data_IF_965899285797
#
_entry.id   IF_965899285797
#
_cell.length_a   1.000
_cell.length_b   1.000
_cell.length_c   1.000
_cell.angle_alpha   90.00
_cell.angle_beta   90.00
_cell.angle_gamma   90.00
#
_symmetry.space_group_name_H-M   'P 1'
#
loop_
_entity.id
_entity.type
_entity.pdbx_description
1 polymer ?
#
# COMPACT_ATOMS: atom_id res chain seq x y z
N UNK A 1 0.00 -40.06 77.09
CA UNK A 1 0.98 -40.34 75.34
C UNK A 1 0.01 -39.81 74.17
N UNK A 2 -1.60 -39.87 74.44
CA UNK A 2 -2.35 -39.89 72.86
C UNK A 2 -1.96 -38.10 72.31
N UNK A 3 -2.52 -37.44 73.93
CA UNK A 3 -2.54 -36.13 72.98
C UNK A 3 -0.60 -35.38 72.34
N UNK A 4 -0.13 -35.93 72.37
CA UNK A 4 1.60 -35.48 72.16
C UNK A 4 1.76 -35.57 70.77
N UNK A 5 1.12 -36.98 70.57
CA UNK A 5 1.12 -37.60 69.44
C UNK A 5 0.16 -36.75 68.29
N UNK A 6 -0.69 -36.64 68.42
CA UNK A 6 -2.37 -35.61 67.44
C UNK A 6 -1.62 -34.32 67.14
N UNK A 7 -0.79 -33.79 68.33
CA UNK A 7 -0.47 -32.31 68.46
C UNK A 7 1.03 -32.04 66.96
N UNK A 8 1.51 -33.24 67.14
CA UNK A 8 3.03 -33.51 66.27
C UNK A 8 2.44 -33.79 64.77
N UNK A 9 1.42 -34.68 64.40
CA UNK A 9 0.67 -34.74 63.36
C UNK A 9 0.13 -33.41 62.73
N UNK A 10 -0.48 -32.54 63.46
CA UNK A 10 -1.33 -31.38 63.20
C UNK A 10 0.16 -30.54 62.29
N UNK A 11 1.06 -30.47 63.51
CA UNK A 11 2.43 -29.48 62.89
C UNK A 11 3.05 -29.94 61.52
N UNK A 12 3.18 -31.23 61.15
CA UNK A 12 3.47 -31.85 60.03
C UNK A 12 2.77 -31.62 58.96
N UNK A 13 1.41 -31.75 59.18
CA UNK A 13 0.28 -31.44 57.97
C UNK A 13 0.43 -29.80 57.74
N UNK A 14 0.44 -29.14 58.76
CA UNK A 14 0.96 -27.67 58.47
C UNK A 14 2.21 -27.27 57.73
N UNK A 15 2.86 -27.83 58.35
CA UNK A 15 4.32 -27.26 57.56
C UNK A 15 4.64 -28.16 55.74
N UNK A 16 3.73 -29.46 55.57
CA UNK A 16 3.78 -30.30 54.31
C UNK A 16 2.78 -29.02 53.38
N UNK A 17 1.67 -28.71 54.08
CA UNK A 17 0.94 -27.51 53.09
C UNK A 17 1.63 -26.06 53.14
N UNK A 18 2.22 -25.88 53.83
CA UNK A 18 3.10 -24.64 53.69
C UNK A 18 3.92 -24.83 52.86
N UNK A 19 4.69 -25.78 52.55
CA UNK A 19 6.21 -26.29 51.31
C UNK A 19 4.99 -26.55 49.97
N UNK A 20 3.71 -27.00 50.05
CA UNK A 20 3.23 -27.02 48.63
C UNK A 20 2.47 -25.68 48.14
N UNK A 21 2.40 -24.90 49.19
CA UNK A 21 2.00 -23.98 48.40
C UNK A 21 3.31 -22.64 47.90
N UNK A 22 3.89 -22.68 48.78
CA UNK A 22 5.20 -21.65 48.23
C UNK A 22 5.64 -22.47 46.94
N UNK A 23 5.64 -24.19 46.75
CA UNK A 23 6.30 -24.14 45.35
C UNK A 23 5.72 -24.07 44.23
N UNK A 24 3.73 -23.73 44.45
CA UNK A 24 3.17 -23.66 43.57
C UNK A 24 3.56 -22.06 43.30
N UNK A 25 3.39 -21.27 43.99
CA UNK A 25 3.42 -20.08 43.95
C UNK A 25 4.92 -19.80 43.23
N UNK A 26 6.08 -20.27 43.24
CA UNK A 26 7.30 -20.41 42.44
C UNK A 26 7.26 -20.80 41.09
N UNK A 27 6.33 -21.76 40.90
CA UNK A 27 6.48 -22.42 39.57
C UNK A 27 5.29 -21.47 38.74
N UNK A 28 4.39 -20.64 39.31
CA UNK A 28 3.40 -19.69 38.51
C UNK A 28 4.35 -18.42 38.55
N UNK A 29 5.38 -17.85 39.08
CA UNK A 29 5.92 -17.16 38.66
C UNK A 29 6.98 -16.93 37.52
N UNK A 30 7.66 -18.24 37.72
CA UNK A 30 8.37 -18.41 37.16
C UNK A 30 8.19 -18.73 35.31
N UNK A 31 7.18 -19.42 35.31
CA UNK A 31 6.27 -19.48 34.06
C UNK A 31 5.47 -18.16 33.32
N UNK A 32 5.72 -17.20 33.85
CA UNK A 32 4.96 -15.91 34.15
C UNK A 32 6.13 -14.60 33.31
N UNK A 33 7.26 -15.32 33.81
CA UNK A 33 8.77 -14.29 33.71
C UNK A 33 9.20 -15.12 32.35
N UNK A 34 9.09 -16.05 31.94
CA UNK A 34 9.56 -17.07 30.62
C UNK A 34 8.66 -16.90 29.18
N UNK A 35 7.34 -16.29 29.82
CA UNK A 35 6.11 -15.53 28.72
C UNK A 35 7.09 -14.13 28.52
N UNK A 36 7.30 -13.63 29.18
CA UNK A 36 7.32 -12.21 28.65
C UNK A 36 8.99 -12.32 28.05
N UNK A 37 9.73 -12.72 27.43
CA UNK A 37 10.91 -13.06 27.05
C UNK A 37 10.85 -13.50 25.69
N UNK A 38 9.57 -14.33 25.28
CA UNK A 38 9.36 -14.68 23.71
C UNK A 38 8.65 -13.61 23.06
N UNK A 39 8.21 -12.78 23.58
CA UNK A 39 7.74 -11.60 22.70
C UNK A 39 8.45 -10.91 22.00
N UNK A 40 9.24 -11.33 21.70
CA UNK A 40 9.64 -11.13 20.03
C UNK A 40 8.77 -11.08 18.87
N UNK A 41 8.11 -9.65 19.18
CA UNK A 41 7.11 -9.59 17.93
C UNK A 41 7.74 -9.83 16.68
N UNK A 42 7.56 -10.76 16.17
CA UNK A 42 7.59 -10.77 14.29
C UNK A 42 7.70 -9.35 13.81
N UNK A 43 7.94 -8.31 13.84
CA UNK A 43 7.85 -7.55 13.06
C UNK A 43 7.57 -8.04 11.48
N UNK A 44 6.15 -8.15 11.39
CA UNK A 44 6.08 -8.57 9.87
C UNK A 44 6.46 -7.33 9.46
N UNK A 45 7.49 -7.18 8.29
CA UNK A 45 8.15 -6.36 7.29
C UNK A 45 6.30 -6.02 6.57
N UNK A 46 5.73 -5.67 6.59
CA UNK A 46 4.59 -5.13 5.17
C UNK A 46 5.87 -5.01 3.99
N UNK A 47 5.40 -5.93 3.39
CA UNK A 47 6.09 -5.97 1.82
C UNK A 47 5.17 -4.58 1.24
N UNK A 48 5.67 -3.62 1.64
CA UNK A 48 5.07 -2.50 0.58
C UNK A 48 5.32 -3.06 -0.47
N UNK A 49 4.11 -3.63 -1.28
CA UNK A 49 4.21 -3.50 -2.83
C UNK A 49 4.29 -2.21 -2.93
N UNK A 50 4.78 -1.87 -4.58
CA UNK A 50 4.57 -0.37 -5.03
C UNK A 50 2.87 -0.11 -5.36
N UNK A 51 2.97 1.26 -4.93
CA UNK A 51 1.35 1.72 -5.07
C UNK A 51 1.44 1.97 -6.43
N UNK A 52 1.25 0.95 -7.32
CA UNK A 52 0.89 0.82 -8.78
C UNK A 52 -0.46 1.68 -9.31
N UNK A 53 -0.39 2.59 -9.79
CA UNK A 53 -1.66 2.97 -10.58
C UNK A 53 -2.39 1.92 -11.19
N UNK A 54 -3.52 2.02 -11.08
CA UNK A 54 -4.61 1.48 -11.59
C UNK A 54 -5.65 1.67 -12.61
N UNK A 55 -5.41 0.63 -14.09
CA UNK A 55 -5.71 1.14 -15.57
C UNK A 55 -7.10 0.81 -15.29
N UNK A 56 -7.69 1.07 -15.70
CA UNK A 56 -9.59 0.76 -16.21
C UNK A 56 -9.58 0.99 -17.92
N UNK A 57 -9.89 0.71 -18.93
CA UNK A 57 -10.45 0.92 -20.07
C UNK A 57 -11.43 1.26 -20.30
N UNK A 58 -11.78 2.06 -20.60
CA UNK A 58 -13.14 2.30 -20.87
C UNK A 58 -13.97 2.29 -21.92
N UNK A 59 -13.41 2.68 -22.93
CA UNK A 59 -13.65 2.77 -24.26
C UNK A 59 -13.11 2.43 -25.26
N UNK A 60 -12.88 1.79 -26.26
CA UNK A 60 -11.88 2.04 -27.40
C UNK A 60 -12.85 1.84 -28.86
N UNK A 61 -12.37 2.68 -29.71
CA UNK A 61 -13.14 2.63 -31.34
C UNK A 61 -11.87 3.19 -32.30
N UNK A 62 -11.88 2.21 -33.25
CA UNK A 62 -11.42 2.70 -34.40
C UNK A 62 -11.80 4.14 -34.75
N UNK A 63 -10.84 5.04 -35.87
CA UNK A 63 -11.27 6.44 -36.40
C UNK A 63 -11.02 6.27 -37.48
N UNK A 64 -12.21 6.15 -38.37
CA UNK A 64 -12.10 5.77 -39.92
C UNK A 64 -11.43 7.12 -40.72
N UNK A 65 -11.85 8.12 -40.52
CA UNK A 65 -11.02 9.43 -40.88
C UNK A 65 -9.87 9.26 -40.62
N UNK A 66 -9.17 8.55 -39.72
CA UNK A 66 -7.87 8.59 -39.49
C UNK A 66 -7.08 7.40 -40.14
N UNK A 67 -6.92 6.65 -40.80
CA UNK A 67 -6.52 5.44 -40.71
C UNK A 67 -5.41 4.95 -40.48
N UNK A 68 -5.45 3.75 -39.69
CA UNK A 68 -4.40 3.20 -38.41
C UNK A 68 -4.53 3.54 -36.89
N UNK A 69 -5.43 4.97 -37.02
CA UNK A 69 -5.86 4.93 -35.26
C UNK A 69 -6.88 5.12 -34.88
N UNK A 70 -7.12 4.71 -33.34
CA UNK A 70 -8.02 4.92 -32.33
C UNK A 70 -8.06 5.81 -31.53
N UNK A 71 -9.56 5.93 -31.23
CA UNK A 71 -9.58 6.52 -29.74
C UNK A 71 -9.85 5.60 -28.78
N UNK A 72 -9.32 5.90 -27.85
CA UNK A 72 -8.74 5.02 -26.51
C UNK A 72 -9.14 5.95 -25.35
N UNK A 73 -10.10 5.30 -24.19
CA UNK A 73 -10.42 6.17 -23.04
C UNK A 73 -10.35 5.25 -21.76
N UNK A 74 -9.68 5.74 -21.02
CA UNK A 74 -8.94 4.86 -19.83
C UNK A 74 -9.46 5.74 -18.42
N UNK A 75 -9.62 5.23 -17.01
CA UNK A 75 -9.34 6.05 -16.11
C UNK A 75 -8.39 5.92 -15.54
N UNK A 76 -7.45 6.76 -15.15
CA UNK A 76 -6.44 5.51 -14.11
C UNK A 76 -6.92 6.24 -12.61
N UNK A 77 -6.69 5.66 -11.85
CA UNK A 77 -6.83 5.65 -10.07
C UNK A 77 -4.73 5.85 -9.88
N UNK A 78 -4.62 6.84 -9.08
CA UNK A 78 -3.43 6.96 -8.25
C UNK A 78 -3.94 6.65 -6.99
N UNK A 79 -3.22 5.15 -5.61
CA UNK A 79 -3.26 5.47 -4.87
C UNK A 79 -2.45 6.28 -4.14
N UNK A 80 -3.25 7.11 -2.51
CA UNK A 80 -2.04 7.40 -2.07
C UNK A 80 -0.83 7.17 -2.01
N UNK A 81 0.69 8.48 -2.35
CA UNK A 81 1.96 8.39 -2.23
C UNK A 81 2.67 7.93 -3.46
N UNK A 82 1.47 6.87 -4.60
CA UNK A 82 1.65 6.20 -5.67
C UNK A 82 3.02 7.37 -6.54
N UNK A 83 3.82 6.62 -7.42
CA UNK A 83 4.65 6.99 -8.45
C UNK A 83 4.95 6.74 -9.72
N UNK A 84 4.77 7.35 -10.60
CA UNK A 84 4.68 6.17 -11.87
C UNK A 84 6.74 6.15 -12.19
N UNK A 85 7.12 5.29 -13.26
CA UNK A 85 7.91 5.34 -13.62
C UNK A 85 8.12 6.35 -14.37
N UNK A 86 9.51 6.94 -14.88
CA UNK A 86 9.64 7.57 -16.37
C UNK A 86 9.13 6.27 -17.42
N UNK A 87 8.45 7.34 -18.17
CA UNK A 87 7.85 6.48 -19.49
C UNK A 87 7.53 7.66 -20.49
N UNK A 88 7.20 7.08 -21.56
CA UNK A 88 6.31 7.46 -22.33
C UNK A 88 5.14 7.15 -23.40
N UNK A 89 4.61 7.81 -24.20
CA UNK A 89 3.57 7.57 -24.85
C UNK A 89 2.85 7.16 -26.06
N UNK A 90 3.19 6.58 -26.83
CA UNK A 90 3.34 6.93 -28.65
C UNK A 90 1.74 6.72 -29.02
N UNK A 91 1.57 8.64 -28.93
CA UNK A 91 -0.07 8.80 -28.88
C UNK A 91 -0.01 10.31 -28.30
N UNK A 92 -1.44 11.21 -28.50
CA UNK A 92 -1.94 12.03 -27.79
C UNK A 92 -2.56 11.64 -26.60
N UNK A 93 -2.46 12.23 -25.42
CA UNK A 93 -2.90 11.87 -24.44
C UNK A 93 -3.43 13.30 -23.91
N UNK A 94 -5.00 13.42 -23.80
CA UNK A 94 -5.55 14.55 -23.15
C UNK A 94 -6.46 14.04 -21.40
N UNK A 95 -5.12 14.78 -20.90
CA UNK A 95 -6.01 14.51 -19.09
C UNK A 95 -6.88 15.14 -18.50
N UNK A 96 -7.63 15.00 -17.78
CA UNK A 96 -9.01 15.48 -17.34
C UNK A 96 -8.72 14.96 -15.80
N UNK A 97 -8.78 15.44 -14.82
CA UNK A 97 -9.01 15.62 -13.63
C UNK A 97 -10.20 15.28 -12.88
N UNK A 98 -10.64 13.75 -12.08
CA UNK A 98 -11.69 13.92 -11.95
C UNK A 98 -11.60 14.09 -10.16
N UNK A 99 -10.80 13.42 -9.21
CA UNK A 99 -10.84 13.33 -8.09
C UNK A 99 -9.26 13.24 -7.51
N UNK A 100 -8.93 14.27 -6.06
CA UNK A 100 -8.04 14.60 -5.68
C UNK A 100 -7.21 15.22 -6.43
N UNK A 101 -5.90 14.89 -6.12
CA UNK A 101 -4.62 16.04 -6.96
C UNK A 101 -3.40 15.28 -7.98
N UNK A 102 -3.47 15.04 -8.96
CA UNK A 102 -1.83 14.87 -9.58
C UNK A 102 -1.10 15.45 -9.65
N UNK A 103 0.69 15.47 -9.96
CA UNK A 103 1.28 16.10 -10.01
C UNK A 103 2.14 15.57 -11.30
N UNK A 104 2.12 16.39 -12.28
CA UNK A 104 2.62 15.94 -13.65
C UNK A 104 3.93 16.82 -14.45
N UNK A 105 4.27 16.07 -15.29
CA UNK A 105 5.47 16.88 -15.62
C UNK A 105 6.13 15.78 -16.88
N UNK A 106 6.61 16.71 -17.77
CA UNK A 106 7.20 16.19 -19.22
C UNK A 106 8.38 16.60 -19.06
N UNK A 107 9.36 15.94 -19.89
CA UNK A 107 10.70 16.46 -19.89
C UNK A 107 11.16 17.76 -20.62
N UNK A 108 11.61 18.97 -19.63
CA UNK A 108 11.63 20.21 -20.38
C UNK A 108 10.69 21.06 -20.09
N UNK A 109 9.56 20.21 -19.59
CA UNK A 109 8.49 21.29 -18.79
C UNK A 109 8.66 21.64 -17.51
N UNK A 110 7.69 21.80 -16.74
CA UNK A 110 7.52 22.85 -15.84
C UNK A 110 6.60 21.54 -14.84
N UNK A 111 6.56 21.37 -13.45
CA UNK A 111 5.91 20.57 -12.85
C UNK A 111 4.47 20.86 -12.52
N UNK A 112 3.69 20.87 -12.71
CA UNK A 112 2.30 21.28 -12.84
C UNK A 112 1.53 20.47 -11.53
N UNK A 113 0.44 20.83 -10.72
CA UNK A 113 -0.24 20.23 -9.99
C UNK A 113 -1.57 20.57 -10.34
N UNK A 114 -2.38 19.47 -10.74
CA UNK A 114 -3.65 19.23 -11.50
C UNK A 114 -4.42 19.15 -10.11
N UNK A 115 -5.68 19.58 -10.38
CA UNK A 115 -6.84 19.60 -9.37
C UNK A 115 -8.10 18.81 -9.68
N UNK A 116 -9.06 18.48 -9.66
CA UNK A 116 -10.88 18.10 -10.23
C UNK A 116 -10.84 19.64 -11.19
N UNK A 117 -11.45 19.00 -12.88
CA UNK A 117 -11.79 19.91 -13.75
C UNK A 117 -10.78 20.46 -14.65
N UNK A 118 -8.95 20.15 -14.04
CA UNK A 118 -7.89 20.63 -14.76
C UNK A 118 -7.87 19.78 -15.94
N UNK A 119 -6.72 20.66 -16.57
CA UNK A 119 -6.39 19.20 -18.18
C UNK A 119 -4.96 18.99 -18.25
N UNK A 120 -4.34 18.34 -18.64
CA UNK A 120 -3.21 18.19 -19.46
C UNK A 120 -2.69 17.23 -20.72
N UNK A 121 -1.65 17.96 -21.20
CA UNK A 121 -1.83 17.17 -22.54
C UNK A 121 -0.60 16.40 -22.52
N UNK A 122 -0.25 15.34 -22.95
CA UNK A 122 0.90 14.68 -23.73
C UNK A 122 0.91 14.39 -25.41
N UNK A 123 2.25 14.82 -25.53
CA UNK A 123 2.30 14.43 -27.14
C UNK A 123 3.09 13.04 -27.34
N UNK A 124 3.29 12.41 -28.41
CA UNK A 124 3.77 10.78 -28.45
C UNK A 124 5.78 10.85 -28.14
N UNK A 125 6.05 12.39 -28.58
CA UNK A 125 7.41 12.52 -28.05
C UNK A 125 7.90 12.92 -27.30
N UNK A 126 7.04 13.42 -25.94
CA UNK A 126 7.05 13.74 -24.76
C UNK A 126 7.12 12.48 -24.12
N UNK A 127 8.50 12.96 -22.78
CA UNK A 127 8.93 11.76 -21.62
C UNK A 127 8.08 12.31 -20.59
N UNK A 128 7.46 11.23 -20.38
CA UNK A 128 6.67 11.83 -18.64
C UNK A 128 7.57 11.62 -17.68
N UNK A 129 8.25 12.73 -16.97
CA UNK A 129 9.52 12.76 -15.71
C UNK A 129 8.66 12.80 -14.41
N UNK A 130 7.66 13.02 -14.20
CA UNK A 130 6.62 13.04 -13.20
C UNK A 130 5.24 13.23 -13.26
N UNK A 131 5.26 11.62 -12.77
CA UNK A 131 3.08 11.25 -12.62
C UNK A 131 3.22 10.89 -11.38
N UNK A 132 2.71 11.58 -10.50
CA UNK A 132 2.05 11.17 -8.97
C UNK A 132 0.96 11.73 -8.52
N UNK A 133 0.31 11.04 -7.64
CA UNK A 133 -0.59 11.44 -6.60
C UNK A 133 -0.05 12.39 -5.62
N UNK A 134 -0.09 13.57 -5.51
CA UNK A 134 0.07 14.70 -4.75
C UNK A 134 -0.56 14.59 -3.07
N UNK A 135 -1.01 13.30 -3.01
CA UNK A 135 -1.59 13.48 -1.66
C UNK A 135 -0.88 11.91 -0.95
N UNK A 136 -0.25 11.88 0.21
CA UNK A 136 0.11 10.82 0.66
C UNK A 136 -1.27 9.51 1.53
N UNK A 137 -2.32 10.34 1.49
CA UNK A 137 -2.64 9.96 2.20
C UNK A 137 -4.37 9.86 1.45
N UNK A 138 -4.78 10.28 0.60
CA UNK A 138 -6.02 10.02 -0.42
C UNK A 138 -5.69 9.81 -1.57
N UNK A 139 -6.57 9.28 -1.98
CA UNK A 139 -6.28 8.59 -3.80
C UNK A 139 -6.55 9.94 -4.61
N UNK A 140 -6.63 9.86 -5.96
CA UNK A 140 -6.90 10.84 -6.93
C UNK A 140 -7.02 9.63 -8.34
N UNK A 141 -8.29 10.70 -8.96
CA UNK A 141 -8.64 9.90 -10.64
C UNK A 141 -8.81 11.07 -11.71
N UNK A 142 -8.22 10.61 -12.45
CA UNK A 142 -8.16 10.98 -13.84
C UNK A 142 -8.51 10.13 -14.99
N UNK A 143 -8.84 10.66 -15.81
CA UNK A 143 -9.30 10.29 -17.10
C UNK A 143 -8.48 10.62 -18.35
N UNK A 144 -8.34 10.13 -18.96
CA UNK A 144 -7.25 10.19 -20.11
C UNK A 144 -7.92 9.77 -21.66
N UNK A 145 -8.01 10.96 -22.41
CA UNK A 145 -8.56 10.26 -23.98
C UNK A 145 -7.26 10.26 -24.80
N UNK A 146 -6.57 9.00 -25.18
CA UNK A 146 -5.64 8.63 -26.22
C UNK A 146 -6.61 8.44 -27.72
N UNK A 147 -5.46 9.41 -28.44
CA UNK A 147 -5.42 9.56 -29.99
C UNK A 147 -4.04 8.70 -30.57
N UNK A 148 -4.25 7.63 -30.77
CA UNK A 148 -2.74 6.75 -30.74
C UNK A 148 -2.83 5.01 -31.86
N UNK A 149 -1.59 4.83 -32.38
CA UNK A 149 -1.97 4.06 -33.27
C UNK A 149 -2.49 2.58 -32.67
N UNK A 150 -3.70 2.13 -33.91
CA UNK A 150 -4.23 0.65 -33.06
C UNK A 150 -3.15 -0.09 -32.31
N UNK A 151 -3.64 -0.63 -31.76
CA UNK A 151 -2.80 -1.71 -30.74
C UNK A 151 -1.93 -1.23 -30.07
N UNK A 152 -0.91 -0.05 -30.67
CA UNK A 152 0.15 0.49 -29.72
C UNK A 152 -0.10 0.23 -28.32
N UNK A 153 0.91 -0.01 -27.59
CA UNK A 153 0.54 0.45 -25.99
C UNK A 153 0.49 1.76 -25.45
N UNK A 154 -0.12 1.85 -24.44
CA UNK A 154 -0.29 3.03 -24.13
C UNK A 154 1.00 3.43 -22.65
N UNK A 155 1.54 2.43 -22.43
CA UNK A 155 2.85 3.07 -21.41
C UNK A 155 4.00 2.02 -22.69
N UNK A 156 5.15 3.07 -22.33
CA UNK A 156 6.93 2.66 -22.81
C UNK A 156 7.61 2.95 -21.65
N UNK A 157 8.43 2.35 -20.89
CA UNK A 157 8.90 2.59 -20.02
C UNK A 157 10.24 3.43 -20.86
N UNK A 158 10.83 4.16 -20.27
CA UNK A 158 12.10 4.89 -20.26
C UNK A 158 13.50 5.32 -19.63
N UNK A 159 14.21 5.88 -19.85
CA UNK A 159 14.98 6.25 -19.21
C UNK A 159 15.47 8.17 -19.30
#
# INVERSE_FOLDING_TARGET
MRKITTKLNELRKNMTMKRILTSKAYALIAYTLIAAAFGVGSAMAATTEPLEAKVTELFSKDLPECPGKEGLMITVEYPPGSVDPIHRHPGHGFIYVLEGSIIMQVRGGKEVTLTPGQTFYEGPEDVHVVGRNASQTKPAKFVVFWVKDKGAPVFIPTK
#
